data_IF_558899193285
#
_entry.id   IF_558899193285
#
_cell.length_a   1.000
_cell.length_b   1.000
_cell.length_c   1.000
_cell.angle_alpha   90.00
_cell.angle_beta   90.00
_cell.angle_gamma   90.00
#
_symmetry.space_group_name_H-M   'P 1'
#
loop_
_entity.id
_entity.type
_entity.pdbx_description
1 polymer ?
#
# COMPACT_ATOMS: atom_id res chain seq x y z
N UNK A 1 -9.91 -3.67 5.80
CA UNK A 1 -9.10 -4.36 5.70
C UNK A 1 -7.81 -2.75 5.65
N UNK A 2 -6.71 -3.72 6.69
CA UNK A 2 -5.93 -2.14 6.88
C UNK A 2 -5.14 -1.70 5.65
N UNK A 3 -5.05 -1.08 5.33
CA UNK A 3 -4.52 0.03 3.77
C UNK A 3 -2.74 -0.28 4.04
N UNK A 4 -1.86 -0.55 3.37
CA UNK A 4 -0.46 -0.88 3.13
C UNK A 4 0.24 -0.26 2.78
N UNK A 5 0.66 0.90 3.19
CA UNK A 5 1.49 2.17 2.24
C UNK A 5 2.75 2.52 2.78
N UNK A 6 3.50 2.18 1.42
CA UNK A 6 5.02 2.59 1.38
C UNK A 6 5.33 3.19 1.37
N UNK A 7 6.41 4.49 2.10
CA UNK A 7 7.31 5.13 2.02
C UNK A 7 8.69 5.08 1.37
N UNK A 8 8.98 6.32 0.83
CA UNK A 8 10.81 5.74 0.01
C UNK A 8 11.06 7.42 0.13
N UNK A 9 12.08 7.81 0.69
CA UNK A 9 12.17 8.91 0.62
C UNK A 9 14.24 8.77 0.28
N UNK A 10 15.18 7.87 0.24
CA UNK A 10 16.47 8.01 -0.08
C UNK A 10 17.06 7.38 1.16
N UNK A 11 16.72 7.85 1.94
CA UNK A 11 17.74 7.74 3.56
C UNK A 11 17.07 7.27 4.68
N UNK A 12 15.63 7.11 4.70
CA UNK A 12 15.16 6.59 5.73
C UNK A 12 14.76 7.66 7.00
N UNK A 13 15.43 8.28 7.57
CA UNK A 13 15.06 9.59 8.53
C UNK A 13 13.74 10.40 8.38
N UNK A 14 14.06 10.96 7.20
CA UNK A 14 13.01 11.89 6.63
C UNK A 14 11.10 11.23 6.77
N UNK A 15 11.42 9.61 6.06
CA UNK A 15 10.72 8.71 5.99
C UNK A 15 9.65 8.48 7.59
N UNK A 16 10.60 8.18 8.25
CA UNK A 16 9.96 7.55 9.39
C UNK A 16 9.13 8.94 10.44
N UNK A 17 9.78 9.98 9.95
CA UNK A 17 8.94 10.97 10.52
C UNK A 17 7.53 11.22 10.09
N UNK A 18 7.51 11.25 8.60
CA UNK A 18 6.22 11.57 7.54
C UNK A 18 5.06 10.08 8.01
N UNK A 19 5.89 8.73 8.21
CA UNK A 19 5.11 7.87 8.48
C UNK A 19 4.33 7.94 10.01
N UNK A 20 5.32 8.53 11.10
CA UNK A 20 4.61 8.89 12.23
C UNK A 20 3.28 10.12 12.26
N UNK A 21 3.88 10.98 11.83
CA UNK A 21 2.71 12.24 11.76
C UNK A 21 1.74 11.27 10.85
N UNK A 22 1.81 10.82 9.81
CA UNK A 22 0.64 9.79 8.97
C UNK A 22 -0.25 8.66 9.38
N UNK A 23 0.43 8.16 10.60
CA UNK A 23 -0.22 7.58 11.41
C UNK A 23 -0.65 8.20 12.49
N UNK A 24 -0.16 9.45 12.71
CA UNK A 24 -1.65 10.21 13.88
C UNK A 24 -2.27 10.77 13.36
N UNK A 25 -2.09 11.48 12.03
CA UNK A 25 -3.36 11.85 11.13
C UNK A 25 -4.34 10.99 10.94
N UNK A 26 -4.12 9.83 10.42
CA UNK A 26 -4.81 8.51 10.20
C UNK A 26 -5.44 8.19 11.20
N UNK A 27 -5.34 7.97 12.53
CA UNK A 27 -5.90 8.04 13.76
C UNK A 27 -7.20 9.05 14.29
N UNK A 28 -7.03 10.01 13.97
CA UNK A 28 -7.43 11.32 14.49
C UNK A 28 -8.97 11.41 13.08
N UNK A 29 -8.52 11.03 12.18
CA UNK A 29 -9.61 10.90 10.83
C UNK A 29 -10.84 9.17 10.39
N UNK A 30 -10.15 8.38 11.94
CA UNK A 30 -10.27 6.86 11.97
C UNK A 30 -10.05 6.37 10.88
N UNK A 31 -9.33 6.25 10.10
CA UNK A 31 -8.82 5.76 8.77
C UNK A 31 -7.71 4.65 9.21
N UNK A 32 -7.94 3.39 8.85
CA UNK A 32 -7.42 2.09 9.05
C UNK A 32 -6.45 1.92 8.10
N UNK A 33 -5.28 2.67 8.16
CA UNK A 33 -3.62 2.60 6.97
C UNK A 33 -2.54 2.32 7.93
N UNK A 34 -1.95 1.45 7.12
CA UNK A 34 -0.58 1.61 7.97
C UNK A 34 0.48 1.84 7.28
N UNK A 35 1.20 2.56 7.72
CA UNK A 35 2.64 3.24 6.87
C UNK A 35 3.55 2.80 7.78
N UNK A 36 4.75 2.33 6.49
CA UNK A 36 6.27 2.02 6.63
C UNK A 36 6.96 2.93 5.77
N UNK A 37 7.83 2.87 6.30
CA UNK A 37 9.26 3.59 5.69
C UNK A 37 10.11 2.50 5.13
N UNK A 38 10.73 2.30 3.67
CA UNK A 38 11.37 1.53 3.58
C UNK A 38 12.26 2.21 2.12
N UNK A 39 13.69 1.72 2.45
CA UNK A 39 14.83 2.24 1.35
C UNK A 39 14.48 1.50 0.04
N UNK A 40 15.08 2.53 -1.12
CA UNK A 40 15.13 1.46 -2.37
C UNK A 40 15.24 0.19 -3.11
N UNK A 41 16.59 -0.09 -2.36
CA UNK A 41 16.97 -1.48 -2.40
C UNK A 41 15.70 -2.73 -2.00
N UNK A 42 15.13 -1.95 -1.02
CA UNK A 42 14.21 -3.29 0.20
C UNK A 42 12.88 -3.07 -0.20
N UNK A 43 12.90 -1.84 -1.34
CA UNK A 43 11.43 -1.65 -1.53
C UNK A 43 10.61 -2.68 -2.70
N UNK A 44 11.79 -3.44 -3.85
CA UNK A 44 11.33 -4.61 -4.43
C UNK A 44 10.85 -5.75 -3.59
N UNK A 45 11.29 -5.90 -2.52
CA UNK A 45 10.75 -7.09 -1.89
C UNK A 45 9.58 -6.76 -0.92
N UNK A 46 8.98 -5.37 -0.82
CA UNK A 46 8.08 -4.95 0.35
C UNK A 46 7.08 -4.24 -0.53
N UNK A 47 7.22 -4.13 -1.86
CA UNK A 47 6.36 -3.86 -2.74
C UNK A 47 5.06 -4.59 -3.01
N UNK A 48 5.29 -6.07 -3.37
CA UNK A 48 4.51 -7.15 -2.96
C UNK A 48 3.61 -7.64 -1.63
N UNK A 49 2.27 -6.90 -1.60
CA UNK A 49 1.33 -7.13 -0.59
C UNK A 49 1.28 -5.67 -0.09
N UNK A 50 1.71 -4.77 -0.58
CA UNK A 50 1.33 -3.25 -0.33
C UNK A 50 0.10 -2.40 -1.25
N UNK A 51 -0.64 -1.47 -0.25
CA UNK A 51 -1.90 -1.20 -1.60
C UNK A 51 -1.43 0.04 -2.11
N UNK A 52 -0.53 0.71 -1.56
CA UNK A 52 0.39 2.41 -2.41
C UNK A 52 2.02 2.35 -2.16
N UNK A 53 2.67 2.97 -2.82
CA UNK A 53 4.03 3.59 -3.12
C UNK A 53 3.59 4.93 -3.14
N UNK A 54 4.22 5.56 -1.85
CA UNK A 54 4.56 6.97 -1.63
C UNK A 54 6.17 7.43 -1.69
N UNK A 55 6.33 8.14 -2.86
CA UNK A 55 7.64 8.46 -3.72
C UNK A 55 8.01 9.56 -3.23
N UNK A 56 9.05 9.71 -2.01
CA UNK A 56 9.09 11.29 -2.01
C UNK A 56 10.09 12.00 -3.24
N UNK A 57 9.58 13.22 -3.03
CA UNK A 57 10.11 14.12 -4.27
C UNK A 57 11.68 14.00 -4.31
N UNK A 58 12.54 13.65 -3.21
CA UNK A 58 14.08 13.44 -3.94
C UNK A 58 14.57 11.83 -4.97
N UNK A 59 13.04 11.24 -5.25
CA UNK A 59 13.15 10.40 -5.94
C UNK A 59 12.45 9.91 -7.40
N UNK A 60 12.07 11.64 -7.25
CA UNK A 60 11.61 12.31 -8.77
C UNK A 60 12.02 11.73 -9.93
N UNK A 61 12.93 11.82 -9.73
CA UNK A 61 13.78 11.30 -11.31
C UNK A 61 14.16 10.20 -11.42
N UNK A 62 13.69 9.32 -10.49
CA UNK A 62 14.00 7.56 -11.06
C UNK A 62 12.00 7.25 -10.49
N UNK A 63 11.23 8.38 -10.34
CA UNK A 63 9.74 7.86 -9.99
C UNK A 63 9.40 7.26 -11.18
N UNK A 64 9.40 7.70 -12.63
CA UNK A 64 8.80 6.26 -13.81
C UNK A 64 9.09 5.17 -13.35
N UNK A 65 10.46 5.02 -13.53
CA UNK A 65 10.96 3.13 -13.04
C UNK A 65 10.37 3.03 -11.94
N UNK A 66 10.05 3.23 -10.75
CA UNK A 66 9.20 2.86 -9.71
C UNK A 66 8.18 2.66 -9.88
N UNK A 67 7.31 3.76 -10.14
CA UNK A 67 5.63 3.32 -10.83
C UNK A 67 5.42 2.43 -11.91
N UNK A 68 6.45 2.11 -12.69
CA UNK A 68 6.37 0.95 -13.65
C UNK A 68 6.93 -0.30 -12.91
N UNK A 69 7.52 -0.50 -11.83
CA UNK A 69 7.76 -1.82 -10.84
C UNK A 69 6.36 -1.84 -10.18
N UNK A 70 6.10 -0.95 -9.54
CA UNK A 70 5.17 -0.87 -8.24
C UNK A 70 3.29 -1.67 -9.29
N UNK A 71 3.50 -0.97 -10.74
CA UNK A 71 2.12 -1.11 -11.76
C UNK A 71 2.78 -2.70 -11.96
N UNK A 72 3.54 -3.02 -12.16
CA UNK A 72 3.76 -4.78 -12.66
C UNK A 72 3.15 -5.56 -11.63
N UNK A 73 2.86 -5.22 -10.48
CA UNK A 73 2.74 -5.58 -9.11
C UNK A 73 1.25 -5.70 -8.41
N UNK A 74 0.61 -4.84 -9.26
CA UNK A 74 -0.96 -3.87 -9.09
C UNK A 74 -0.73 -3.01 -8.00
N UNK A 75 0.42 -2.26 -7.60
CA UNK A 75 0.65 -1.46 -6.67
C UNK A 75 0.61 -0.39 -6.95
N UNK A 76 -0.40 0.74 -6.65
CA UNK A 76 0.00 2.49 -7.64
C UNK A 76 1.33 3.30 -6.34
N UNK A 77 1.52 3.92 -7.02
CA UNK A 77 2.59 4.78 -7.11
C UNK A 77 1.93 6.22 -7.14
N UNK A 78 2.49 6.96 -6.09
CA UNK A 78 2.28 8.30 -6.56
C UNK A 78 3.23 9.04 -6.01
N UNK A 79 3.82 10.54 -6.27
CA UNK A 79 4.97 11.07 -6.09
C UNK A 79 4.22 12.33 -5.21
N UNK A 80 5.01 12.05 -3.86
CA UNK A 80 4.65 13.17 -2.84
C UNK A 80 5.49 14.12 -3.66
N UNK A 81 5.10 15.75 -3.17
CA UNK A 81 5.37 17.01 -3.05
C UNK A 81 6.51 17.37 -2.42
N UNK A 82 7.08 18.44 -2.72
CA UNK A 82 8.60 19.00 -2.00
C UNK A 82 8.23 19.70 -0.55
N UNK A 83 6.74 20.09 -0.44
CA UNK A 83 6.31 20.50 0.84
C UNK A 83 5.76 19.33 1.73
N UNK A 84 5.96 17.96 1.52
CA UNK A 84 5.48 16.76 1.87
C UNK A 84 5.23 16.89 3.66
N UNK A 85 6.77 17.28 4.10
CA UNK A 85 7.63 17.30 5.09
C UNK A 85 7.42 18.48 5.78
N UNK A 86 6.52 19.39 4.98
CA UNK A 86 5.82 20.45 6.01
C UNK A 86 4.85 20.34 7.01
N UNK A 87 3.92 21.40 7.73
CA UNK A 87 3.07 21.14 8.99
C UNK A 87 1.90 20.34 8.06
N UNK A 88 1.34 21.04 6.53
CA UNK A 88 0.34 19.97 6.26
C UNK A 88 0.22 18.92 5.14
N UNK A 89 1.56 18.67 5.33
CA UNK A 89 2.00 17.41 4.38
C UNK A 89 1.39 16.21 4.59
N UNK A 90 1.05 16.17 5.67
CA UNK A 90 0.38 14.42 6.29
C UNK A 90 -0.96 14.18 6.30
N UNK A 91 -1.58 15.53 6.24
CA UNK A 91 -2.93 15.70 5.54
C UNK A 91 -2.90 15.72 4.18
N UNK A 92 -2.57 16.50 3.37
CA UNK A 92 -1.89 16.11 2.08
C UNK A 92 -2.31 14.90 0.98
N UNK A 93 -1.34 14.18 2.10
CA UNK A 93 -1.27 12.70 2.05
C UNK A 93 -2.49 11.83 2.36
N UNK A 94 -3.23 12.17 3.31
CA UNK A 94 -3.94 11.59 3.79
C UNK A 94 -5.25 11.10 3.02
N UNK A 95 -5.58 12.93 1.91
CA UNK A 95 -6.62 13.02 1.34
C UNK A 95 -6.81 12.67 0.14
N UNK A 96 -5.22 12.36 -0.41
CA UNK A 96 -4.95 11.47 -1.74
C UNK A 96 -5.00 9.91 -1.49
N UNK A 97 -4.97 9.26 -0.20
CA UNK A 97 -5.15 8.13 0.03
C UNK A 97 -6.08 7.22 -0.57
N UNK A 98 -7.65 7.87 -0.80
CA UNK A 98 -8.81 7.08 -1.08
C UNK A 98 -8.78 7.31 -2.63
N UNK A 99 -8.37 8.50 -3.50
CA UNK A 99 -8.31 8.66 -4.50
C UNK A 99 -7.21 7.79 -5.42
N UNK A 100 -5.80 7.37 -4.63
CA UNK A 100 -5.39 6.58 -5.01
C UNK A 100 -5.09 4.83 -4.75
N UNK A 101 -6.28 4.81 -4.01
CA UNK A 101 -6.65 3.49 -3.31
C UNK A 101 -7.57 2.72 -4.73
N UNK A 102 -8.67 3.79 -5.04
CA UNK A 102 -9.65 4.24 -5.82
C UNK A 102 -9.20 3.73 -7.56
N UNK A 103 -8.04 4.52 -7.76
CA UNK A 103 -7.18 4.36 -9.01
C UNK A 103 -6.77 2.50 -8.92
N UNK A 104 -6.51 2.49 -8.20
CA UNK A 104 -6.08 0.57 -7.78
C UNK A 104 -6.68 -0.01 -8.03
N UNK A 105 -8.31 0.03 -7.42
CA UNK A 105 -9.12 -0.98 -7.97
C UNK A 105 -9.45 -0.94 -9.30
N UNK A 106 -9.22 0.27 -10.16
CA UNK A 106 -9.79 0.27 -11.18
C UNK A 106 -8.71 -0.78 -12.86
N UNK A 107 -7.26 -0.39 -11.84
CA UNK A 107 -6.39 -1.10 -12.77
C UNK A 107 -5.65 -2.62 -12.15
N UNK A 108 -7.22 -2.83 -11.48
CA UNK A 108 -7.14 -4.21 -11.27
C UNK A 108 -8.40 -5.00 -12.09
N UNK A 109 -8.14 -5.52 -13.89
CA UNK A 109 -9.14 -6.58 -14.36
C UNK A 109 -8.54 -7.88 -14.00
N UNK A 110 -9.74 -8.42 -13.24
CA UNK A 110 -9.43 -10.26 -12.91
C UNK A 110 -8.54 -10.33 -11.66
N UNK A 111 -8.88 -10.53 -10.22
CA UNK A 111 -9.06 -11.01 -9.03
C UNK A 111 -9.88 -12.00 -8.51
N UNK A 112 -11.04 -12.06 -8.92
CA UNK A 112 -12.05 -13.25 -8.22
C UNK A 112 -11.65 -14.51 -8.52
N UNK A 113 -10.69 -14.66 -7.29
CA UNK A 113 -11.22 -16.34 -6.87
C UNK A 113 -11.94 -16.46 -6.08
N UNK A 114 -12.93 -16.37 -5.75
CA UNK A 114 -14.20 -17.08 -4.92
C UNK A 114 -14.23 -18.32 -5.44
N UNK A 115 -13.39 -18.97 -4.88
CA UNK A 115 -13.94 -20.46 -4.48
C UNK A 115 -14.01 -20.81 -3.24
N UNK A 116 -14.72 -20.32 -2.68
CA UNK A 116 -14.80 -21.32 -1.07
C UNK A 116 -16.03 -22.52 -1.87
N UNK A 117 -15.26 -23.21 -2.32
CA UNK A 117 -16.01 -24.68 -2.15
C UNK A 117 -16.51 -25.37 -1.61
N UNK A 118 -17.52 -25.20 -0.70
CA UNK A 118 -18.43 -25.61 0.26
C UNK A 118 -19.10 -27.09 -0.48
N UNK A 119 -19.26 -28.11 -0.40
CA UNK A 119 -19.51 -29.36 0.47
C UNK A 119 -19.22 -30.35 -0.40
N UNK A 120 -18.69 -31.56 -0.09
CA UNK A 120 -19.30 -32.90 -0.60
C UNK A 120 -20.20 -33.76 0.45
N UNK A 121 -20.76 -34.09 0.53
CA UNK A 121 -21.61 -34.96 1.33
C UNK A 121 -21.29 -36.31 0.90
N UNK A 122 -21.08 -37.34 1.73
CA UNK A 122 -21.16 -38.60 1.04
C UNK A 122 -20.90 -39.39 2.78
N UNK A 123 -22.22 -39.43 3.31
CA UNK A 123 -21.79 -40.71 4.15
C UNK A 123 -22.03 -42.13 3.26
N UNK A 124 -20.72 -43.19 3.35
CA UNK A 124 -21.57 -44.01 3.87
C UNK A 124 -20.73 -45.20 5.33
N UNK A 125 -21.87 -45.66 6.09
CA UNK A 125 -21.84 -47.13 6.62
C UNK A 125 -20.57 -47.98 7.16
N UNK A 126 -19.75 -48.09 7.85
CA UNK A 126 -19.55 -49.58 8.05
C UNK A 126 -18.48 -49.98 9.48
N UNK A 127 -20.01 -50.70 10.07
CA UNK A 127 -18.95 -50.96 11.51
C UNK A 127 -18.17 -52.21 11.29
N UNK A 128 -17.32 -52.51 12.24
CA UNK A 128 -16.70 -53.63 12.91
C UNK A 128 -15.43 -52.95 13.58
N UNK A 129 -15.19 -53.53 14.76
CA UNK A 129 -15.64 -54.25 15.38
C UNK A 129 -15.30 -53.84 17.05
#
# INVERSE_FOLDING_TARGET
MVQRILIVCGAGASSTFLAHRLRAGAKERGITASFRSESLPGLTESLPGSDALLVGPHLESQFDGLRLQAARVGVVAALLPHDVFGAHGADAVLDTLPVLLAARAVAEPVGDTSVQTAPPGAEPDSGHH
#
